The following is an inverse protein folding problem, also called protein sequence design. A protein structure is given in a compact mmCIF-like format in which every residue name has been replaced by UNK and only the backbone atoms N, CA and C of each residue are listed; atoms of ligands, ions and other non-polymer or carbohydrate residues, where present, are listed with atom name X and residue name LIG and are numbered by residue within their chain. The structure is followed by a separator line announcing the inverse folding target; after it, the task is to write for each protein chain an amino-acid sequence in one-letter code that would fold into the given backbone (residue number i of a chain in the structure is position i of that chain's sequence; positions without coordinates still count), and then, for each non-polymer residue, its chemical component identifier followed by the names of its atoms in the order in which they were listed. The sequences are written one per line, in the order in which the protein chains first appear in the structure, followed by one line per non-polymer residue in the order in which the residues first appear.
data_IF_174527990422
#
_entry.id   IF_174527990422
#
_cell.length_a   1.000
_cell.length_b   1.000
_cell.length_c   1.000
_cell.angle_alpha   90.00
_cell.angle_beta   90.00
_cell.angle_gamma   90.00
#
_symmetry.space_group_name_H-M   'P 1'
#
loop_
_entity.id
_entity.type
_entity.pdbx_description
1 polymer ?
#
# COMPACT_ATOMS: atom_id res chain seq x y z
N UNK A 1 -3.93 -24.91 1.79
CA UNK A 1 -4.29 -23.47 2.33
C UNK A 1 -3.72 -22.63 2.45
N UNK A 2 -3.61 -21.63 1.29
CA UNK A 2 -2.31 -21.20 0.93
C UNK A 2 -2.37 -19.58 2.12
N UNK A 3 -3.08 -19.52 2.64
CA UNK A 3 -3.08 -18.30 4.02
C UNK A 3 -3.58 -19.05 5.34
N UNK A 4 -2.32 -18.34 5.98
CA UNK A 4 -2.93 -18.83 7.62
C UNK A 4 -3.89 -17.29 8.16
N UNK A 5 -4.73 -17.61 8.55
CA UNK A 5 -5.98 -16.39 9.07
C UNK A 5 -5.18 -15.59 10.91
N UNK A 6 -4.88 -14.36 10.43
CA UNK A 6 -4.35 -13.91 11.66
C UNK A 6 -4.61 -12.24 11.51
N UNK A 7 -4.37 -11.55 12.70
CA UNK A 7 -4.83 -10.12 13.30
C UNK A 7 -3.37 -9.82 13.16
N UNK A 8 -3.49 -8.54 12.49
CA UNK A 8 -2.20 -7.57 12.59
C UNK A 8 -2.15 -6.26 12.81
N UNK A 9 -1.91 -6.26 14.07
CA UNK A 9 -1.44 -4.79 14.78
C UNK A 9 -0.80 -3.54 14.06
N UNK A 10 -1.51 -2.60 13.43
CA UNK A 10 -0.93 -1.77 12.58
C UNK A 10 -0.39 -0.29 13.13
N UNK A 11 -0.74 -0.18 14.42
CA UNK A 11 -0.16 0.74 15.39
C UNK A 11 1.46 1.38 15.23
N UNK A 12 1.41 2.19 14.68
CA UNK A 12 2.73 2.88 14.34
C UNK A 12 3.44 2.46 13.55
N UNK A 13 2.70 1.71 12.56
CA UNK A 13 3.56 0.75 11.40
C UNK A 13 3.45 1.67 10.26
N UNK A 14 5.36 1.62 10.09
CA UNK A 14 5.00 2.10 8.28
C UNK A 14 4.28 1.52 7.17
N UNK A 15 3.10 2.05 6.43
CA UNK A 15 2.68 1.22 5.72
C UNK A 15 2.95 2.37 4.43
N UNK A 16 3.32 1.64 3.34
CA UNK A 16 3.33 1.83 1.77
C UNK A 16 2.16 1.70 0.67
N UNK A 17 1.62 2.79 0.31
CA UNK A 17 0.28 2.67 -0.62
C UNK A 17 0.78 3.06 -2.14
N UNK A 18 1.03 2.42 -2.81
CA UNK A 18 1.10 2.59 -4.03
C UNK A 18 -0.02 2.94 -5.26
N UNK A 19 -0.26 4.03 -5.69
CA UNK A 19 -1.67 3.87 -6.53
C UNK A 19 -2.02 4.95 -5.71
N UNK A 20 -3.28 5.78 -6.74
CA UNK A 20 -3.59 7.01 -5.62
C UNK A 20 -5.31 7.07 -6.65
N UNK A 21 -5.86 5.85 -6.70
CA UNK A 21 -7.49 5.50 -7.14
C UNK A 21 -8.33 4.97 -6.76
N UNK A 22 -9.44 4.75 -7.09
CA UNK A 22 -10.21 3.79 -5.95
C UNK A 22 -10.05 3.06 -5.37
N UNK A 23 -9.67 2.26 -5.59
CA UNK A 23 -8.83 1.06 -4.86
C UNK A 23 -8.41 1.31 -3.92
N UNK A 24 -7.16 2.38 -3.76
CA UNK A 24 -6.30 2.96 -2.72
C UNK A 24 -7.22 3.59 -1.61
N UNK A 25 -8.38 4.55 -2.01
CA UNK A 25 -9.32 5.23 -0.76
C UNK A 25 -9.89 3.94 0.06
N UNK A 26 -10.29 2.71 -0.31
CA UNK A 26 -10.90 1.67 0.58
C UNK A 26 -9.82 0.88 1.25
N UNK A 27 -8.56 0.88 0.63
CA UNK A 27 -7.43 0.12 1.64
C UNK A 27 -7.13 1.45 2.75
N UNK A 28 -6.88 2.45 2.32
CA UNK A 28 -6.54 3.70 3.29
C UNK A 28 -7.27 3.97 4.29
N UNK A 29 -8.94 3.60 4.29
CA UNK A 29 -9.82 3.79 5.30
C UNK A 29 -9.62 2.73 5.82
N UNK A 30 -9.34 1.60 6.11
CA UNK A 30 -9.02 0.31 6.94
C UNK A 30 -8.30 0.56 7.55
N UNK A 31 -7.06 0.69 6.90
CA UNK A 31 -5.28 0.90 6.91
C UNK A 31 -5.43 2.09 8.45
N UNK A 32 -5.69 3.51 7.94
CA UNK A 32 -6.23 4.61 8.90
C UNK A 32 -7.26 4.22 9.93
N UNK A 33 -7.74 3.35 10.30
CA UNK A 33 -8.33 2.60 11.50
C UNK A 33 -8.04 2.02 12.33
N UNK A 34 -7.05 0.74 11.41
CA UNK A 34 -6.06 0.43 12.10
C UNK A 34 -4.76 1.14 12.88
N UNK A 35 -4.63 2.47 12.38
CA UNK A 35 -3.60 3.48 12.81
C UNK A 35 -2.31 3.35 12.31
N UNK A 36 -2.38 2.51 11.02
CA UNK A 36 -1.10 2.59 10.36
C UNK A 36 -0.74 4.34 9.98
N UNK A 37 0.66 4.38 9.87
CA UNK A 37 1.36 5.77 9.80
C UNK A 37 1.68 5.35 8.07
N UNK A 38 0.10 5.79 7.03
CA UNK A 38 0.43 5.57 5.61
C UNK A 38 1.42 6.96 4.71
N UNK A 39 2.06 6.08 3.58
CA UNK A 39 2.76 6.83 2.83
C UNK A 39 2.06 6.86 1.71
N UNK A 40 1.45 7.48 0.97
CA UNK A 40 0.74 7.11 -0.55
C UNK A 40 1.75 7.92 -1.68
N UNK A 41 2.51 7.20 -2.45
CA UNK A 41 3.04 6.88 -3.78
C UNK A 41 1.82 7.15 -4.83
N UNK A 42 2.13 8.45 -5.73
CA UNK A 42 1.18 7.91 -7.03
C UNK A 42 1.45 9.12 -7.91
N UNK A 43 1.26 9.64 -9.27
CA UNK A 43 1.73 10.86 -9.85
C UNK A 43 -0.02 11.49 -9.84
N UNK A 44 -1.17 11.00 -9.69
CA UNK A 44 -2.25 11.73 -9.48
C UNK A 44 -3.27 10.86 -8.25
N UNK A 45 -4.02 11.45 -7.31
CA UNK A 45 -5.02 11.04 -6.24
C UNK A 45 -6.42 11.37 -6.78
N UNK A 46 -7.55 10.57 -6.35
CA UNK A 46 -8.71 10.58 -6.23
C UNK A 46 -8.76 11.59 -5.30
N UNK A 47 -9.38 12.57 -5.58
CA UNK A 47 -10.29 13.96 -4.48
C UNK A 47 -10.76 13.45 -3.31
N UNK A 48 -10.81 12.52 -2.56
CA UNK A 48 -11.15 11.91 -1.55
C UNK A 48 -9.90 11.60 -0.80
N UNK A 49 -8.84 10.82 -1.75
CA UNK A 49 -7.14 11.18 -0.68
C UNK A 49 -6.53 12.74 -0.82
N UNK A 50 -6.92 13.59 -1.62
CA UNK A 50 -6.10 14.57 -1.63
C UNK A 50 -6.94 14.89 -0.31
N UNK A 51 -8.52 15.01 -0.04
CA UNK A 51 -9.00 15.70 1.22
C UNK A 51 -8.01 15.18 2.32
N UNK A 52 -7.73 13.73 2.55
CA UNK A 52 -6.98 12.81 3.71
C UNK A 52 -5.63 13.35 3.84
N UNK A 53 -4.78 13.55 2.78
CA UNK A 53 -3.64 14.64 2.63
C UNK A 53 -3.88 16.04 3.22
N UNK A 54 -4.46 16.69 2.88
CA UNK A 54 -4.95 17.84 3.37
C UNK A 54 -5.24 17.90 5.15
N UNK A 55 -5.98 17.14 5.34
CA UNK A 55 -6.08 16.84 6.79
C UNK A 55 -5.00 16.35 7.73
N UNK A 56 -3.87 16.12 6.91
CA UNK A 56 -2.84 15.66 7.40
C UNK A 56 -2.63 14.01 8.08
N UNK A 57 -3.84 13.68 7.77
CA UNK A 57 -3.98 11.97 7.70
C UNK A 57 -3.34 11.11 7.30
N UNK A 58 -2.44 11.03 6.32
CA UNK A 58 -1.32 10.30 5.51
C UNK A 58 -0.51 11.43 4.52
N UNK A 59 0.76 10.97 4.42
CA UNK A 59 2.03 11.23 3.63
C UNK A 59 1.72 11.08 2.57
N UNK A 60 1.80 11.98 1.40
CA UNK A 60 2.00 12.47 0.24
C UNK A 60 3.07 12.17 -0.62
N UNK A 61 3.66 11.48 -1.69
CA UNK A 61 4.74 11.94 -2.19
C UNK A 61 4.14 11.82 -3.89
N UNK A 62 3.81 12.84 -4.46
CA UNK A 62 3.20 12.93 -6.16
C UNK A 62 4.59 12.32 -7.11
N UNK A 63 5.19 11.60 -7.29
CA UNK A 63 6.05 11.23 -8.32
C UNK A 63 4.99 9.12 -8.58
N UNK A 64 6.06 8.84 -9.48
CA UNK A 64 5.89 7.22 -9.72
C UNK A 64 6.96 6.82 -9.14
N UNK A 65 6.15 5.45 -8.59
CA UNK A 65 6.98 4.32 -7.93
C UNK A 65 8.13 4.40 -8.64
N UNK A 66 8.91 4.02 -7.23
CA UNK A 66 10.41 3.74 -7.34
C UNK A 66 11.14 2.61 -6.65
N UNK A 67 11.99 1.78 -6.54
CA UNK A 67 12.11 0.80 -5.82
C UNK A 67 12.69 1.50 -4.30
N UNK A 68 13.35 2.38 -4.74
CA UNK A 68 13.70 3.25 -3.14
C UNK A 68 12.86 3.37 -1.98
N UNK A 69 11.43 3.85 -2.89
CA UNK A 69 10.44 4.45 -1.87
C UNK A 69 10.16 3.15 -0.49
N UNK A 70 10.39 2.08 -0.88
CA UNK A 70 9.99 0.83 -0.10
C UNK A 70 11.03 0.53 1.38
N UNK A 71 12.13 2.33 1.24
CA UNK A 71 13.45 2.23 2.32
C UNK A 71 12.26 2.65 3.70
N UNK A 72 12.64 1.52 4.67
CA UNK A 72 11.83 2.48 6.03
C UNK A 72 10.23 1.96 6.39
N UNK A 73 9.85 1.05 4.76
CA UNK A 73 8.42 0.59 5.45
C UNK A 73 8.22 -0.71 6.04
N UNK A 74 7.22 -1.22 6.72
CA UNK A 74 6.58 -2.44 7.33
C UNK A 74 6.01 -3.43 5.69
N UNK A 75 5.39 -2.72 5.68
CA UNK A 75 4.62 -2.99 4.77
C UNK A 75 4.05 -2.05 3.30
N UNK A 76 3.39 -3.03 1.96
CA UNK A 76 3.71 -2.38 0.92
C UNK A 76 2.06 -2.98 0.19
N UNK A 77 0.71 -1.88 -0.38
CA UNK A 77 -0.05 -2.29 -0.86
C UNK A 77 0.20 -1.61 -2.68
N UNK A 78 0.30 -2.31 -3.01
CA UNK A 78 0.11 -2.01 -5.19
C UNK A 78 -1.59 -2.15 -5.64
N UNK A 79 -1.67 -0.81 -5.17
CA UNK A 79 -3.42 -0.38 -5.63
C UNK A 79 -3.69 0.14 -6.79
N UNK A 80 -2.59 -0.24 -7.79
CA UNK A 80 -2.53 0.41 -9.53
C UNK A 80 -3.45 -0.68 -10.62
N UNK A 81 -3.24 0.01 -11.58
CA UNK A 81 -4.22 -0.77 -12.67
C UNK A 81 -3.42 -1.39 -13.65
N UNK A 82 -1.77 -1.25 -13.28
CA UNK A 82 -0.61 -1.12 -14.23
C UNK A 82 0.28 -2.50 -13.64
N UNK A 83 -0.18 -4.24 -14.57
CA UNK A 83 0.00 -5.10 -13.96
C UNK A 83 1.68 -5.43 -13.82
N UNK A 84 2.41 -4.61 -14.70
CA UNK A 84 3.67 -4.23 -15.08
C UNK A 84 4.17 -4.26 -13.48
N UNK A 85 3.44 -2.84 -13.08
CA UNK A 85 4.17 -2.25 -11.91
C UNK A 85 3.66 -3.13 -10.88
N UNK A 86 2.66 -3.65 -10.90
CA UNK A 86 2.71 -4.39 -9.47
C UNK A 86 3.43 -5.68 -9.26
N UNK A 87 3.80 -6.49 -10.56
CA UNK A 87 4.81 -7.50 -9.92
C UNK A 87 6.22 -6.98 -9.90
N UNK A 88 6.53 -5.32 -10.47
CA UNK A 88 7.53 -5.17 -9.74
C UNK A 88 7.73 -4.68 -8.69
N UNK A 89 6.34 -3.85 -7.99
CA UNK A 89 6.33 -3.75 -6.58
C UNK A 89 6.32 -4.87 -6.15
N UNK A 90 6.16 -6.51 -6.37
CA UNK A 90 5.57 -7.49 -5.70
C UNK A 90 7.42 -8.28 -5.46
N UNK A 91 7.75 -8.22 -6.66
CA UNK A 91 9.51 -8.39 -6.52
C UNK A 91 10.62 -7.60 -5.99
N UNK A 92 10.29 -6.21 -5.88
CA UNK A 92 11.42 -5.57 -5.21
C UNK A 92 10.98 -5.42 -3.51
N UNK A 93 9.77 -5.92 -3.12
CA UNK A 93 9.43 -5.77 -1.61
C UNK A 93 9.65 -7.53 -1.43
N UNK A 94 9.46 -8.58 -2.04
CA UNK A 94 9.95 -9.66 -1.43
C UNK A 94 11.73 -9.70 -1.50
N UNK A 95 12.30 -9.13 -2.41
CA UNK A 95 14.03 -8.75 -1.77
C UNK A 95 14.02 -8.18 -0.48
N UNK A 96 13.48 -7.25 0.06
CA UNK A 96 13.52 -6.72 1.14
C UNK A 96 12.78 -7.34 2.14
N UNK A 97 12.14 -8.27 2.15
CA UNK A 97 11.46 -9.09 2.83
C UNK A 97 10.67 -8.24 3.66
N UNK A 98 9.69 -7.34 2.90
CA UNK A 98 8.31 -6.37 3.10
C UNK A 98 7.41 -7.25 3.05
N UNK A 99 6.19 -7.21 3.52
CA UNK A 99 5.07 -7.68 3.29
C UNK A 99 3.94 -6.82 2.02
N UNK A 100 3.81 -8.06 1.11
CA UNK A 100 3.19 -7.32 0.20
C UNK A 100 1.74 -7.43 0.10
N UNK A 101 0.88 -6.81 -0.68
CA UNK A 101 -0.56 -7.07 -0.69
C UNK A 101 -1.14 -6.15 -2.27
N UNK A 102 -1.03 -7.26 -3.09
CA UNK A 102 -1.60 -6.58 -4.73
C UNK A 102 -2.78 -6.73 -4.62
N UNK A 103 -3.56 -5.82 -5.01
CA UNK A 103 -4.85 -5.89 -4.54
C UNK A 103 -5.18 -6.50 -5.94
N UNK A 104 -6.47 -7.41 -5.83
CA UNK A 104 -6.93 -8.27 -6.82
C UNK A 104 -6.25 -9.48 -7.61
N UNK A 105 -5.07 -9.35 -6.90
CA UNK A 105 -3.90 -10.38 -7.64
C UNK A 105 -3.61 -11.72 -6.14
N UNK A 106 -4.09 -12.19 -5.76
CA UNK A 106 -3.84 -13.14 -4.58
C UNK A 106 -2.48 -13.95 -5.10
N UNK A 107 -1.75 -14.66 -5.89
CA UNK A 107 -0.55 -15.00 -6.35
C UNK A 107 0.70 -14.07 -5.63
N UNK A 108 0.52 -13.23 -6.08
CA UNK A 108 1.38 -11.89 -5.30
C UNK A 108 1.37 -11.14 -4.39
N UNK A 109 0.59 -11.85 -3.44
CA UNK A 109 0.48 -11.20 -1.89
C UNK A 109 0.72 -12.33 -0.69
N UNK A 110 1.93 -11.56 -0.11
CA UNK A 110 2.45 -12.17 1.30
C UNK A 110 1.30 -12.70 2.10
N UNK A 111 0.25 -11.52 2.03
CA UNK A 111 -1.10 -11.54 3.29
C UNK A 111 -2.51 -11.17 2.24
N UNK A 112 -3.51 -11.42 2.66
CA UNK A 112 -4.56 -10.84 1.94
C UNK A 112 -5.40 -10.25 3.08
N UNK A 113 -6.58 -9.53 2.76
CA UNK A 113 -7.99 -8.88 3.65
C UNK A 113 -9.00 -10.24 3.34
N UNK A 114 -9.64 -10.20 4.49
CA UNK A 114 -11.14 -10.77 4.26
C UNK A 114 -11.69 -9.73 3.50
#
# INVERSE_FOLDING_TARGET
MDFFPVFLRLDDRQVLVVGGGEVACRKVDLLLKAQANITLVSPQLHPYLQQLVANGRLTYRQKCYQTEDLIGFDQVWATTNQQALNQQIHSDATQRSLWVNVVDNPPLCHFITP
#
